data_IF_892453726958
#
_entry.id   IF_892453726958
#
_cell.length_a   1.000
_cell.length_b   1.000
_cell.length_c   1.000
_cell.angle_alpha   90.00
_cell.angle_beta   90.00
_cell.angle_gamma   90.00
#
_symmetry.space_group_name_H-M   'P 1'
#
loop_
_entity.id
_entity.type
_entity.pdbx_description
1 polymer ?
#
# COMPACT_ATOMS: atom_id res chain seq x y z
N UNK A 1 7.65 -31.25 10.72
CA UNK A 1 6.37 -31.55 10.36
C UNK A 1 6.25 -32.02 8.95
N UNK A 2 5.54 -33.39 8.85
CA UNK A 2 5.47 -33.93 7.34
C UNK A 2 5.01 -32.87 6.55
N UNK A 3 5.31 -32.36 4.99
CA UNK A 3 4.84 -31.97 4.09
C UNK A 3 3.05 -31.84 4.04
N UNK A 4 2.64 -33.10 3.68
CA UNK A 4 1.36 -33.54 3.60
C UNK A 4 1.12 -32.99 4.94
N UNK A 5 1.14 -33.00 6.21
CA UNK A 5 0.24 -32.07 6.91
C UNK A 5 0.14 -30.74 7.26
N UNK A 6 1.53 -30.07 6.88
CA UNK A 6 1.67 -28.93 6.27
C UNK A 6 0.62 -28.28 5.20
N UNK A 7 0.69 -28.88 3.94
CA UNK A 7 -0.38 -28.77 3.53
C UNK A 7 -1.62 -28.79 3.40
N UNK A 8 -2.30 -30.11 4.43
CA UNK A 8 -3.81 -30.37 4.61
C UNK A 8 -3.61 -28.94 5.60
N UNK A 9 -2.87 -28.31 7.16
CA UNK A 9 -3.13 -27.37 7.59
C UNK A 9 -3.86 -26.04 6.47
N UNK A 10 -2.64 -25.87 5.80
CA UNK A 10 -2.81 -24.60 4.73
C UNK A 10 -3.99 -24.88 4.00
N UNK A 11 -4.37 -25.49 3.20
CA UNK A 11 -5.49 -25.68 2.75
C UNK A 11 -6.75 -25.81 3.35
N UNK A 12 -6.85 -26.05 4.67
CA UNK A 12 -7.89 -25.66 5.77
C UNK A 12 -8.10 -24.65 6.20
N UNK A 13 -6.91 -24.33 6.54
CA UNK A 13 -6.59 -22.36 6.86
C UNK A 13 -7.42 -21.40 5.43
N UNK A 14 -7.03 -21.77 4.50
CA UNK A 14 -7.25 -21.18 3.13
C UNK A 14 -8.96 -21.16 2.71
N UNK A 15 -9.66 -22.58 2.82
CA UNK A 15 -10.70 -22.71 2.55
C UNK A 15 -11.64 -21.69 3.90
N UNK A 16 -10.95 -22.12 5.37
CA UNK A 16 -12.08 -21.82 6.12
C UNK A 16 -11.95 -20.05 6.20
N UNK A 17 -11.20 -19.69 5.78
CA UNK A 17 -10.96 -18.44 5.71
C UNK A 17 -11.15 -17.48 4.38
N UNK A 18 -11.45 -18.42 3.42
CA UNK A 18 -12.13 -17.77 2.28
C UNK A 18 -10.98 -17.37 1.36
N UNK A 19 -9.23 -17.43 1.63
CA UNK A 19 -8.53 -16.85 0.64
C UNK A 19 -7.71 -17.46 -0.48
N UNK A 20 -7.86 -16.68 -1.91
CA UNK A 20 -7.99 -17.44 -2.70
C UNK A 20 -6.45 -17.45 -2.98
N UNK A 21 -5.62 -17.99 -2.37
CA UNK A 21 -3.90 -18.27 -3.00
C UNK A 21 -4.17 -19.78 -3.54
N UNK A 22 -3.13 -19.80 -4.05
CA UNK A 22 -2.72 -21.18 -4.81
C UNK A 22 -1.42 -21.71 -3.96
N UNK A 23 -1.94 -22.53 -3.24
CA UNK A 23 -0.17 -23.51 -2.65
C UNK A 23 0.52 -23.90 -3.27
N UNK A 24 0.19 -24.11 -4.76
CA UNK A 24 1.03 -24.99 -5.62
C UNK A 24 2.12 -24.13 -6.64
N UNK A 25 1.58 -22.72 -6.51
CA UNK A 25 2.30 -21.73 -7.01
C UNK A 25 3.55 -21.29 -6.52
N UNK A 26 4.62 -20.30 -7.15
CA UNK A 26 6.04 -20.61 -6.66
C UNK A 26 5.75 -18.72 -6.29
N UNK A 27 6.69 -18.75 -5.30
CA UNK A 27 6.44 -17.59 -3.99
C UNK A 27 7.00 -16.64 -4.95
N UNK A 28 7.48 -16.39 -6.42
CA UNK A 28 8.36 -15.54 -6.83
C UNK A 28 6.58 -14.96 -8.19
N UNK A 29 5.51 -15.89 -8.06
CA UNK A 29 4.31 -15.51 -9.26
C UNK A 29 3.22 -15.11 -8.22
N UNK A 30 3.69 -15.00 -7.37
CA UNK A 30 2.32 -14.58 -6.28
C UNK A 30 2.26 -13.13 -6.00
N UNK A 31 1.28 -12.14 -6.27
CA UNK A 31 0.95 -10.68 -6.01
C UNK A 31 1.61 -10.94 -4.57
N UNK A 32 1.92 -9.45 -4.20
CA UNK A 32 2.38 -8.48 -3.13
C UNK A 32 1.48 -8.72 -2.55
N UNK A 33 -0.09 -8.72 -2.16
CA UNK A 33 -0.63 -9.23 -1.17
C UNK A 33 -0.60 -10.28 -0.86
N UNK A 34 -0.98 -11.45 -1.87
CA UNK A 34 -0.75 -13.25 -1.65
C UNK A 34 0.27 -13.23 -0.56
N UNK A 35 1.60 -12.83 -1.04
CA UNK A 35 3.26 -13.19 -0.46
C UNK A 35 2.46 -12.48 1.64
N UNK A 36 2.15 -11.35 1.48
CA UNK A 36 1.85 -11.02 2.83
C UNK A 36 0.71 -12.06 3.35
N UNK A 37 -0.31 -12.00 2.88
CA UNK A 37 -1.17 -13.25 3.53
C UNK A 37 -0.35 -14.22 3.51
N UNK A 38 0.59 -15.13 2.88
CA UNK A 38 1.03 -16.57 2.94
C UNK A 38 2.01 -15.92 4.54
N UNK A 39 2.77 -15.32 4.65
CA UNK A 39 3.27 -14.83 6.27
C UNK A 39 2.37 -14.40 7.18
N UNK A 40 1.50 -14.27 7.08
CA UNK A 40 0.29 -13.85 8.30
C UNK A 40 -0.56 -14.99 8.41
N UNK A 41 -0.56 -16.32 7.74
CA UNK A 41 -1.01 -17.99 7.67
C UNK A 41 0.41 -18.29 8.40
N UNK A 42 1.20 -18.06 7.21
CA UNK A 42 2.57 -18.68 8.40
C UNK A 42 2.73 -18.89 10.23
N UNK A 43 2.36 -17.45 10.55
CA UNK A 43 2.91 -16.45 11.27
C UNK A 43 1.16 -17.47 12.56
N UNK A 44 0.27 -17.58 12.41
CA UNK A 44 -0.98 -18.11 13.02
C UNK A 44 -0.34 -19.48 12.97
N UNK A 45 -0.11 -20.36 12.26
CA UNK A 45 0.01 -21.74 12.15
C UNK A 45 1.64 -21.87 13.33
N UNK A 46 2.38 -20.90 13.34
CA UNK A 46 3.61 -21.07 13.79
C UNK A 46 3.12 -20.58 15.46
N UNK A 47 1.76 -20.29 15.71
CA UNK A 47 1.96 -19.42 16.49
C UNK A 47 2.35 -18.43 17.63
N UNK A 48 2.49 -17.84 16.55
CA UNK A 48 3.35 -16.30 16.85
C UNK A 48 2.60 -15.48 17.82
N UNK A 49 2.41 -14.79 18.65
CA UNK A 49 1.78 -13.86 19.49
C UNK A 49 1.58 -12.45 19.18
N UNK A 50 2.75 -11.82 18.42
CA UNK A 50 2.36 -10.75 17.90
C UNK A 50 3.43 -10.47 16.28
N UNK A 51 2.33 -9.89 15.64
CA UNK A 51 2.70 -9.78 14.02
C UNK A 51 3.32 -7.80 14.06
N UNK A 52 4.48 -7.68 13.10
CA UNK A 52 4.74 -6.37 13.38
C UNK A 52 4.75 -6.01 11.46
N UNK A 53 3.42 -5.14 11.24
CA UNK A 53 3.36 -4.80 9.64
C UNK A 53 3.56 -3.34 9.56
N UNK A 54 5.18 -3.32 8.50
CA UNK A 54 5.59 -2.13 8.54
C UNK A 54 5.36 -1.81 6.98
N UNK A 55 4.25 -0.15 7.10
CA UNK A 55 4.49 0.61 5.78
C UNK A 55 3.58 -0.78 4.52
N UNK A 56 2.60 -1.22 4.61
CA UNK A 56 2.30 -1.81 3.73
C UNK A 56 1.34 -1.18 2.39
N UNK A 57 1.44 0.38 2.68
CA UNK A 57 0.95 1.07 1.83
C UNK A 57 1.79 1.49 0.31
N UNK A 58 3.04 1.21 1.07
CA UNK A 58 3.78 1.34 0.22
C UNK A 58 4.53 0.69 -1.05
N UNK A 59 3.27 -0.63 -1.13
CA UNK A 59 3.87 -2.02 -1.98
C UNK A 59 2.54 -2.24 -2.19
N UNK A 60 1.13 -1.85 -1.53
CA UNK A 60 -0.06 -2.44 -1.53
C UNK A 60 -0.77 -1.43 -2.17
N UNK A 61 -1.65 -1.44 -3.09
CA UNK A 61 -3.16 -0.71 -4.26
C UNK A 61 -4.36 -0.79 -2.14
N UNK A 62 -4.89 0.09 -2.48
CA UNK A 62 -5.69 0.19 -1.56
C UNK A 62 -6.83 -0.77 -0.89
N UNK A 63 -6.96 -1.31 -2.54
CA UNK A 63 -7.89 -2.81 -2.52
C UNK A 63 -7.11 -3.71 -2.11
N UNK A 64 -5.54 -4.08 -2.12
CA UNK A 64 -5.26 -4.69 -1.14
C UNK A 64 -4.56 -4.46 0.09
N UNK A 65 -4.96 -3.55 0.59
CA UNK A 65 -4.84 -2.65 1.63
C UNK A 65 -6.15 -3.51 2.74
N UNK A 66 -7.39 -3.20 1.70
CA UNK A 66 -8.46 -3.89 2.77
C UNK A 66 -8.54 -5.03 2.55
N UNK A 67 -8.08 -5.95 1.47
CA UNK A 67 -8.10 -7.54 2.00
C UNK A 67 -6.79 -7.94 3.09
N UNK A 68 -5.62 -7.32 3.37
CA UNK A 68 -4.22 -7.16 4.26
C UNK A 68 -5.46 -6.88 5.83
N UNK A 69 -6.31 -5.94 5.60
CA UNK A 69 -6.88 -5.21 7.17
C UNK A 69 -8.44 -6.62 7.86
N UNK A 70 -8.74 -7.30 6.64
CA UNK A 70 -9.57 -8.19 6.71
C UNK A 70 -8.93 -9.76 7.53
N UNK A 71 -7.63 -9.86 7.26
CA UNK A 71 -6.62 -11.14 7.50
C UNK A 71 -6.14 -10.45 9.00
N UNK A 72 -5.96 -9.30 9.29
CA UNK A 72 -5.22 -8.91 10.49
C UNK A 72 -6.28 -9.18 11.47
N UNK A 73 -7.80 -8.11 11.54
CA UNK A 73 -8.51 -8.26 12.22
C UNK A 73 -9.02 -9.34 12.55
N UNK A 74 -8.92 -10.87 11.65
CA UNK A 74 -9.36 -12.19 11.48
C UNK A 74 -7.99 -12.46 13.27
N UNK A 75 -6.47 -12.37 12.49
CA UNK A 75 -5.72 -12.86 13.51
C UNK A 75 -5.84 -12.43 14.53
N UNK A 76 -6.17 -10.96 14.93
CA UNK A 76 -6.43 -9.94 16.11
C UNK A 76 -7.66 -10.94 17.25
N UNK A 77 -8.90 -11.23 16.39
CA UNK A 77 -9.99 -12.42 17.21
C UNK A 77 -9.22 -13.56 17.62
N UNK A 78 -8.34 -13.83 17.27
CA UNK A 78 -7.45 -14.79 17.53
C UNK A 78 -6.46 -14.97 18.51
N UNK A 79 -6.30 -13.58 18.93
CA UNK A 79 -5.45 -13.43 20.14
C UNK A 79 -3.72 -12.89 19.60
N UNK A 80 -3.59 -12.90 18.73
CA UNK A 80 -2.65 -12.42 17.93
C UNK A 80 -2.60 -10.99 18.15
N UNK A 81 -1.56 -10.40 18.65
CA UNK A 81 -1.57 -9.10 18.37
C UNK A 81 -0.59 -8.28 17.47
N UNK A 82 -1.27 -7.11 17.18
CA UNK A 82 -1.04 -6.38 15.83
C UNK A 82 -0.20 -5.15 15.80
N UNK A 83 1.44 -4.82 15.63
CA UNK A 83 1.75 -3.44 15.81
C UNK A 83 2.12 -3.37 14.41
N UNK A 84 1.05 -2.25 13.66
CA UNK A 84 0.99 -1.85 12.49
C UNK A 84 1.85 -0.11 12.49
N UNK A 85 2.84 -0.27 11.58
CA UNK A 85 3.75 0.95 11.48
C UNK A 85 3.13 1.42 9.84
N UNK A 86 2.69 2.93 9.43
CA UNK A 86 2.06 3.64 8.79
C UNK A 86 2.68 4.66 8.27
N UNK A 87 2.31 5.43 7.48
CA UNK A 87 2.25 7.12 7.03
C UNK A 87 1.05 7.52 6.99
N UNK A 88 0.14 6.75 6.93
CA UNK A 88 -1.20 7.54 6.43
C UNK A 88 -2.52 7.07 7.60
N UNK A 89 -2.98 8.19 8.19
CA UNK A 89 -3.61 7.98 9.53
C UNK A 89 -4.95 7.12 9.14
N UNK A 90 -6.10 7.21 7.98
CA UNK A 90 -6.43 7.01 7.62
C UNK A 90 -6.70 4.95 7.21
N UNK A 91 -5.83 4.71 7.14
CA UNK A 91 -5.25 3.54 7.15
C UNK A 91 -5.14 2.88 8.03
N UNK A 92 -4.76 3.29 9.21
CA UNK A 92 -4.94 2.81 10.68
C UNK A 92 -5.99 3.00 11.80
N UNK A 93 -6.84 3.61 11.24
CA UNK A 93 -7.97 4.16 11.78
C UNK A 93 -8.87 2.61 11.63
N UNK A 94 -9.14 2.14 10.27
CA UNK A 94 -10.18 1.10 10.45
C UNK A 94 -9.72 -0.34 11.04
N UNK A 95 -8.07 -0.57 11.75
CA UNK A 95 -8.03 -1.53 12.26
C UNK A 95 -7.34 -1.35 13.71
N UNK A 96 -6.69 -0.16 14.15
CA UNK A 96 -5.74 -0.23 15.40
C UNK A 96 -7.02 0.10 17.07
N UNK A 97 -6.55 -0.33 17.49
CA UNK A 97 -7.46 0.26 19.50
C UNK A 97 -7.06 1.17 19.42
N UNK A 98 -5.50 1.61 19.07
CA UNK A 98 -4.91 2.87 20.12
C UNK A 98 -3.60 2.90 18.58
N UNK A 99 -4.13 4.11 18.30
CA UNK A 99 -2.78 4.91 17.59
C UNK A 99 -1.63 5.55 18.50
N UNK A 100 -0.35 5.48 17.83
CA UNK A 100 0.66 6.24 18.89
C UNK A 100 1.03 7.17 17.73
N UNK A 101 1.05 8.69 17.60
CA UNK A 101 2.01 9.17 17.10
C UNK A 101 3.38 9.75 16.86
N UNK A 102 3.87 9.04 16.15
CA UNK A 102 5.73 9.31 16.44
C UNK A 102 5.76 10.10 15.61
N UNK A 103 7.01 11.09 16.07
CA UNK A 103 8.11 12.31 14.73
C UNK A 103 8.89 12.50 15.79
N UNK A 104 10.29 12.59 15.38
CA UNK A 104 11.63 13.17 15.86
C UNK A 104 12.12 12.08 17.12
N UNK A 105 11.66 11.30 16.60
CA UNK A 105 12.22 9.96 17.87
C UNK A 105 11.32 9.79 19.35
N UNK A 106 10.18 10.59 18.46
CA UNK A 106 9.47 10.77 20.54
C UNK A 106 7.82 10.25 19.72
N UNK A 107 7.15 9.52 20.81
CA UNK A 107 5.94 9.68 20.94
C UNK A 107 4.85 10.72 21.35
N UNK A 108 4.45 11.70 20.07
CA UNK A 108 4.48 12.88 20.41
C UNK A 108 2.57 13.04 21.27
N UNK A 109 2.47 11.91 20.85
CA UNK A 109 0.64 11.78 21.25
C UNK A 109 0.16 9.88 20.83
N UNK A 110 -0.64 9.82 21.82
CA UNK A 110 -1.57 8.29 22.25
C UNK A 110 -2.95 8.43 21.73
N UNK A 111 -3.72 7.91 20.77
CA UNK A 111 -4.90 7.60 20.83
C UNK A 111 -5.75 6.68 21.09
N UNK A 112 -6.54 6.59 21.68
CA UNK A 112 -7.60 5.72 22.17
C UNK A 112 -8.51 5.54 20.66
N UNK A 113 -9.22 4.11 20.86
CA UNK A 113 -10.15 4.01 19.40
C UNK A 113 -11.18 5.42 19.49
N UNK A 114 -11.55 6.12 20.17
CA UNK A 114 -13.00 6.99 20.37
C UNK A 114 -12.21 8.23 20.12
N UNK A 115 -11.31 8.45 20.36
CA UNK A 115 -10.19 9.17 20.16
C UNK A 115 -9.62 9.62 18.37
N UNK A 116 -9.62 8.49 17.76
CA UNK A 116 -9.00 8.62 16.39
C UNK A 116 -10.34 9.11 15.10
N UNK A 117 -9.83 10.60 15.12
CA UNK A 117 -11.06 11.24 14.57
C UNK A 117 -9.93 12.12 13.54
N UNK A 118 -10.33 12.44 12.48
CA UNK A 118 -9.53 13.65 11.64
C UNK A 118 -9.20 15.02 12.28
N UNK A 119 -10.20 15.35 12.76
CA UNK A 119 -10.19 16.49 13.49
C UNK A 119 -9.31 16.21 15.28
N UNK A 120 -9.18 15.22 15.29
CA UNK A 120 -8.26 14.98 16.82
C UNK A 120 -6.19 14.91 16.04
N UNK A 121 -6.24 14.56 14.85
CA UNK A 121 -5.27 14.36 14.17
C UNK A 121 -4.56 15.44 13.62
N UNK A 122 -5.63 16.38 12.93
CA UNK A 122 -4.88 17.23 12.24
C UNK A 122 -4.03 18.49 12.65
N UNK A 123 -4.29 18.69 13.96
CA UNK A 123 -3.41 19.72 15.09
C UNK A 123 -1.85 19.37 14.75
N UNK A 124 -1.76 17.36 14.80
CA UNK A 124 -0.21 17.44 14.97
C UNK A 124 0.76 16.70 13.54
N UNK A 125 -0.33 16.83 12.79
CA UNK A 125 -0.13 16.34 10.70
C UNK A 125 0.37 17.94 10.38
N UNK A 126 -0.59 18.76 10.81
CA UNK A 126 -0.82 20.04 9.84
C UNK A 126 0.81 20.94 10.11
N UNK A 127 1.80 20.69 11.04
CA UNK A 127 3.11 20.70 10.85
C UNK A 127 3.37 20.34 9.61
N UNK A 128 3.89 19.05 9.81
CA UNK A 128 4.10 18.57 8.45
C UNK A 128 3.94 18.82 7.02
N UNK A 129 2.34 18.98 6.70
CA UNK A 129 1.50 19.24 5.96
C UNK A 129 1.81 20.72 5.24
N UNK A 130 1.81 21.51 6.41
CA UNK A 130 2.08 22.74 5.91
C UNK A 130 3.32 23.63 5.33
N UNK A 131 4.39 22.82 5.70
CA UNK A 131 6.03 23.11 5.39
C UNK A 131 5.78 22.50 3.76
N UNK A 132 5.46 21.33 3.25
CA UNK A 132 5.26 20.90 2.22
C UNK A 132 4.46 21.33 1.06
N UNK A 133 3.32 21.76 1.33
CA UNK A 133 2.07 22.64 0.39
C UNK A 133 2.42 24.27 0.54
N UNK A 134 3.89 24.52 0.68
CA UNK A 134 4.32 26.03 -0.16
C UNK A 134 4.89 25.88 -0.88
N UNK A 135 4.34 24.58 -1.41
CA UNK A 135 4.38 24.66 -3.33
C UNK A 135 3.78 25.85 -3.75
N UNK A 136 4.42 26.42 -3.98
CA UNK A 136 4.00 28.33 -5.24
C UNK A 136 3.39 27.84 -6.08
N UNK A 137 1.89 28.39 -6.38
CA UNK A 137 1.49 27.99 -8.04
C UNK A 137 2.07 28.97 -8.76
N UNK A 138 3.21 28.14 -9.48
CA UNK A 138 3.77 28.61 -10.33
C UNK A 138 2.75 29.03 -11.55
N UNK A 139 2.13 30.24 -12.05
CA UNK A 139 1.77 30.56 -13.27
C UNK A 139 1.71 30.18 -14.28
N UNK A 140 2.02 29.72 -15.49
CA UNK A 140 2.94 29.58 -16.33
C UNK A 140 1.84 30.33 -17.36
N UNK A 141 2.02 31.37 -17.68
CA UNK A 141 1.09 32.48 -18.79
C UNK A 141 2.08 32.65 -19.27
N UNK A 142 1.74 32.23 -20.90
CA UNK A 142 2.10 33.08 -22.12
C UNK A 142 4.08 32.10 -22.57
N UNK A 143 4.16 31.21 -22.75
CA UNK A 143 5.08 30.49 -23.65
C UNK A 143 4.41 29.01 -24.48
N UNK A 144 5.31 29.39 -25.80
CA UNK A 144 4.55 28.21 -26.96
C UNK A 144 4.80 26.97 -25.76
N UNK A 145 3.59 26.11 -25.89
CA UNK A 145 4.28 24.93 -25.04
C UNK A 145 4.68 23.66 -25.75
N UNK A 146 5.99 23.85 -25.80
CA UNK A 146 6.65 22.58 -26.40
C UNK A 146 6.86 21.39 -25.17
N UNK A 147 5.58 20.21 -25.06
CA UNK A 147 5.83 19.03 -25.19
C UNK A 147 7.24 18.57 -24.73
N UNK A 148 7.72 18.28 -23.68
CA UNK A 148 8.84 17.41 -23.69
C UNK A 148 8.62 15.53 -23.48
N UNK A 149 7.76 15.84 -23.29
CA UNK A 149 6.98 14.23 -23.39
C UNK A 149 5.93 14.34 -24.20
N UNK A 150 4.79 12.96 -24.98
CA UNK A 150 3.64 12.84 -25.27
C UNK A 150 3.60 11.91 -25.33
N UNK A 151 2.38 11.24 -24.70
CA UNK A 151 1.79 9.97 -24.96
C UNK A 151 0.73 10.08 -25.67
N UNK A 152 0.32 9.41 -26.91
CA UNK A 152 -0.82 9.32 -27.46
C UNK A 152 -1.34 7.89 -28.19
N UNK A 153 -2.46 7.52 -27.09
CA UNK A 153 -3.04 6.43 -27.24
C UNK A 153 -2.22 5.58 -26.82
N UNK A 154 -1.19 5.62 -26.24
CA UNK A 154 -0.07 4.13 -26.09
C UNK A 154 -0.73 2.68 -25.52
N UNK A 155 -0.57 1.67 -25.75
CA UNK A 155 -0.87 0.65 -25.46
C UNK A 155 -0.02 -0.62 -25.67
N UNK A 156 0.36 -0.92 -24.27
CA UNK A 156 1.46 -1.67 -23.61
C UNK A 156 0.97 -2.51 -22.51
N UNK A 157 1.38 -3.63 -22.41
CA UNK A 157 1.02 -4.29 -21.32
C UNK A 157 -0.05 -4.08 -20.43
N UNK A 158 -0.28 -3.25 -19.48
CA UNK A 158 -1.20 -3.12 -18.74
C UNK A 158 -2.12 -1.18 -19.24
N UNK A 159 -1.37 -1.05 -19.98
CA UNK A 159 -2.16 0.25 -20.54
C UNK A 159 -2.82 0.29 -21.76
N UNK A 160 -3.87 1.07 -22.02
CA UNK A 160 -4.83 0.70 -22.98
C UNK A 160 -5.08 2.19 -23.15
N UNK A 161 -4.56 2.47 -23.45
CA UNK A 161 -4.98 3.76 -24.83
C UNK A 161 -4.23 5.17 -23.70
N UNK A 162 -3.43 5.28 -23.20
CA UNK A 162 -2.65 6.00 -22.24
C UNK A 162 -2.54 7.42 -22.78
N UNK A 163 -3.45 8.46 -22.54
CA UNK A 163 -2.49 9.65 -23.30
C UNK A 163 -2.73 10.38 -22.27
N UNK A 164 -1.09 11.46 -22.14
CA UNK A 164 -0.86 12.46 -21.88
C UNK A 164 0.21 13.31 -22.37
N UNK A 165 0.20 14.49 -21.87
CA UNK A 165 1.58 15.45 -22.40
C UNK A 165 1.81 16.66 -20.93
N UNK A 166 3.40 16.45 -21.09
CA UNK A 166 4.06 17.13 -19.88
C UNK A 166 4.92 18.03 -21.45
N UNK A 167 5.13 19.37 -20.29
CA UNK A 167 5.46 20.91 -20.66
C UNK A 167 7.01 20.94 -20.26
N UNK A 168 7.78 21.62 -21.14
CA UNK A 168 8.65 22.01 -20.18
C UNK A 168 8.62 22.94 -18.34
N UNK A 169 9.40 22.27 -17.46
CA UNK A 169 9.46 22.80 -16.49
C UNK A 169 7.51 22.78 -15.60
N UNK A 170 7.35 21.78 -16.37
CA UNK A 170 6.03 21.28 -15.49
C UNK A 170 5.92 20.25 -14.83
N UNK A 171 5.55 20.22 -13.72
CA UNK A 171 5.26 18.82 -12.74
C UNK A 171 3.82 18.00 -12.88
N UNK A 172 3.98 17.06 -13.66
CA UNK A 172 2.76 16.19 -13.91
C UNK A 172 2.67 15.24 -12.55
N UNK A 173 1.83 14.87 -11.67
CA UNK A 173 1.38 13.50 -10.88
C UNK A 173 0.40 12.56 -11.68
N UNK A 174 1.44 11.50 -12.19
CA UNK A 174 0.52 10.58 -11.96
C UNK A 174 -0.10 9.57 -11.01
N UNK A 175 -1.65 9.36 -10.91
CA UNK A 175 -1.96 8.59 -9.73
C UNK A 175 -1.92 7.12 -9.99
N UNK A 176 -1.14 6.29 -10.00
CA UNK A 176 -1.37 4.87 -9.97
C UNK A 176 -2.14 3.93 -9.00
N UNK A 177 -3.38 3.50 -9.49
CA UNK A 177 -4.21 2.68 -8.12
C UNK A 177 -4.15 1.10 -8.23
N UNK A 178 -2.92 1.12 -9.40
CA UNK A 178 -3.24 -0.53 -10.20
C UNK A 178 -1.26 -1.05 -9.46
N UNK A 179 -0.26 0.09 -9.08
CA UNK A 179 0.74 -0.19 -8.83
C UNK A 179 0.90 -1.48 -10.26
N UNK A 180 1.68 -0.28 -11.07
CA UNK A 180 2.62 -0.82 -12.31
C UNK A 180 2.73 -0.07 -13.64
N UNK A 181 2.26 1.35 -13.56
CA UNK A 181 2.01 2.35 -14.13
C UNK A 181 3.85 2.76 -14.39
N UNK A 182 4.45 2.99 -13.43
CA UNK A 182 5.64 3.63 -13.13
C UNK A 182 6.60 3.47 -13.95
N UNK A 183 6.89 1.35 -13.75
CA UNK A 183 7.47 0.89 -14.33
C UNK A 183 7.59 0.51 -15.68
N UNK A 184 6.14 0.20 -16.30
CA UNK A 184 5.34 0.58 -17.99
C UNK A 184 5.82 1.72 -18.68
N UNK A 185 5.75 2.93 -17.96
CA UNK A 185 6.56 4.47 -18.50
C UNK A 185 7.90 4.12 -18.51
N UNK A 186 8.44 3.44 -17.42
CA UNK A 186 9.80 3.51 -17.57
C UNK A 186 10.13 3.09 -18.64
N UNK A 187 9.89 1.61 -19.01
CA UNK A 187 9.84 0.51 -19.69
C UNK A 187 9.70 0.91 -21.32
N UNK A 188 8.87 1.38 -21.37
CA UNK A 188 8.60 2.34 -22.70
C UNK A 188 9.69 3.50 -22.90
N UNK A 189 9.80 4.28 -22.33
CA UNK A 189 10.97 5.20 -22.17
C UNK A 189 11.99 4.71 -22.74
N UNK A 190 12.82 3.64 -21.92
CA UNK A 190 13.65 3.32 -22.12
C UNK A 190 14.26 2.34 -23.27
N UNK A 191 12.82 1.63 -23.45
CA UNK A 191 12.51 1.21 -25.50
C UNK A 191 12.80 -0.15 -24.45
N UNK A 192 12.67 -0.81 -23.17
CA UNK A 192 13.07 -2.23 -22.90
C UNK A 192 11.48 -2.99 -23.14
N UNK A 193 11.08 -2.73 -24.34
CA UNK A 193 9.61 -3.72 -25.03
C UNK A 193 9.89 -4.63 -25.73
N UNK A 194 9.41 -5.51 -25.02
CA UNK A 194 9.50 -6.96 -25.20
C UNK A 194 8.44 -7.28 -26.09
#
# INVERSE_FOLDING_TARGET
ISERVLEKQVMQYIKEHRLTIDIYSNISDLSSIDRCIVELIKADIMGYKLIIVDNPASYLTKNELEELYKVLLMLKKKGISVLYIGNHHEEVFNIADRTSLYSDGYIKKVFDYEEMTDSNIKPYISEWFFESSKLQEVSFAGQEERYVLFFDKVCHNITKGLSFALSKGECLTLIDMDNGLAQEISDILTGNIH
#
